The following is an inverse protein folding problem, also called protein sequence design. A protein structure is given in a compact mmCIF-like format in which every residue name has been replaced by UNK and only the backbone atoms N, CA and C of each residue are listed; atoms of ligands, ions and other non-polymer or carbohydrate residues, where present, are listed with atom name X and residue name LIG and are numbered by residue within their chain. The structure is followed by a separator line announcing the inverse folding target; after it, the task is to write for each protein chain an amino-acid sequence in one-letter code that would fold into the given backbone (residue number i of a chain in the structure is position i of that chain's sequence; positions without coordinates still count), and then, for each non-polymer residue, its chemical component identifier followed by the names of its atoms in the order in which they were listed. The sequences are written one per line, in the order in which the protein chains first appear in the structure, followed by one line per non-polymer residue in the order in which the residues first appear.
data_IF_295342796114
#
_entry.id   IF_295342796114
#
_cell.length_a   1.000
_cell.length_b   1.000
_cell.length_c   1.000
_cell.angle_alpha   90.00
_cell.angle_beta   90.00
_cell.angle_gamma   90.00
#
_symmetry.space_group_name_H-M   'P 1'
#
loop_
_entity.id
_entity.type
_entity.pdbx_description
1 polymer ?
#
# COMPACT_ATOMS: atom_id res chain seq x y z
N UNK A 1 -7.44 10.20 4.14
CA UNK A 1 -7.05 9.49 4.83
C UNK A 1 -8.31 7.99 5.93
N UNK A 2 -8.22 7.16 5.58
CA UNK A 2 -9.11 7.02 6.25
C UNK A 2 -8.49 6.62 7.87
N UNK A 3 -9.00 5.77 8.92
CA UNK A 3 -8.54 5.47 10.05
C UNK A 3 -7.61 4.83 10.42
N UNK A 4 -6.71 4.97 11.12
CA UNK A 4 -5.80 4.26 11.63
C UNK A 4 -4.48 3.76 10.91
N UNK A 5 -4.60 5.05 9.70
CA UNK A 5 -3.42 5.10 8.80
C UNK A 5 -1.94 5.84 9.68
N UNK A 6 -1.52 4.69 9.37
CA UNK A 6 0.33 5.40 9.76
C UNK A 6 1.17 6.24 8.61
N UNK A 7 1.34 7.32 8.76
CA UNK A 7 2.33 7.99 7.77
C UNK A 7 3.98 7.93 8.75
N UNK A 8 4.78 7.81 7.74
CA UNK A 8 5.92 7.46 8.25
C UNK A 8 6.66 8.89 8.18
N UNK A 9 7.80 9.81 9.05
CA UNK A 9 8.54 11.08 8.25
C UNK A 9 9.05 11.12 6.96
N UNK A 10 9.03 12.19 6.80
CA UNK A 10 9.27 12.68 4.88
C UNK A 10 8.82 11.93 3.79
N UNK A 11 7.06 11.14 4.32
CA UNK A 11 6.70 10.18 2.82
C UNK A 11 5.54 11.61 2.44
N UNK A 12 5.76 11.41 1.37
CA UNK A 12 4.83 12.93 0.15
C UNK A 12 3.57 11.97 -0.74
N UNK A 13 2.81 12.47 -0.19
CA UNK A 13 1.84 12.43 -1.71
C UNK A 13 1.88 13.52 -2.38
N UNK A 14 2.01 13.28 -3.76
CA UNK A 14 1.73 14.46 -4.78
C UNK A 14 0.13 14.70 -5.50
N UNK A 15 0.17 15.65 -5.94
CA UNK A 15 -1.62 16.15 -6.18
C UNK A 15 -1.79 16.39 -7.34
N UNK A 16 -0.59 16.33 -8.61
CA UNK A 16 -1.01 16.75 -10.18
C UNK A 16 -0.11 15.32 -11.01
N UNK A 17 -1.31 14.77 -11.87
CA UNK A 17 -0.63 13.65 -12.32
C UNK A 17 0.47 13.69 -13.24
N UNK A 18 0.45 15.38 -14.40
CA UNK A 18 1.13 15.55 -14.82
C UNK A 18 1.81 17.28 -14.73
N UNK A 19 2.87 17.06 -13.81
CA UNK A 19 3.37 18.18 -13.36
C UNK A 19 4.04 19.44 -14.02
N UNK A 20 4.14 20.30 -14.60
CA UNK A 20 4.86 21.62 -15.28
C UNK A 20 4.93 22.76 -14.79
N UNK A 21 5.47 23.19 -14.66
CA UNK A 21 6.09 24.63 -13.93
C UNK A 21 5.38 25.99 -14.45
N UNK A 22 5.16 25.75 -15.68
CA UNK A 22 5.14 26.50 -16.78
C UNK A 22 3.64 26.76 -17.21
N UNK A 23 2.64 25.14 -16.63
CA UNK A 23 1.43 25.14 -17.21
C UNK A 23 0.82 24.95 -15.89
N UNK A 24 -0.40 25.62 -15.92
CA UNK A 24 -1.54 25.57 -14.83
C UNK A 24 -2.58 24.45 -15.40
N UNK A 25 -2.39 22.92 -14.61
CA UNK A 25 -2.92 21.85 -14.42
C UNK A 25 -3.74 21.87 -13.43
N UNK A 26 -4.41 22.82 -12.31
CA UNK A 26 -5.71 22.50 -11.35
C UNK A 26 -6.76 21.69 -11.88
N UNK A 27 -6.66 21.25 -13.49
CA UNK A 27 -8.00 20.22 -13.73
C UNK A 27 -7.42 18.75 -13.30
N UNK A 28 -6.28 18.38 -13.50
CA UNK A 28 -5.46 17.25 -13.65
C UNK A 28 -4.81 16.71 -11.63
N UNK A 29 -5.87 17.56 -10.93
CA UNK A 29 -5.81 17.31 -9.66
C UNK A 29 -6.30 15.76 -9.58
N UNK A 30 -5.57 14.70 -8.69
CA UNK A 30 -6.34 13.51 -9.05
C UNK A 30 -6.55 13.20 -7.20
N UNK A 31 -7.65 12.70 -6.87
CA UNK A 31 -7.68 12.15 -5.42
C UNK A 31 -7.25 11.17 -5.33
N UNK A 32 -6.42 10.93 -4.05
CA UNK A 32 -5.52 9.86 -3.76
C UNK A 32 -6.67 9.30 -2.06
N UNK A 33 -6.54 7.97 -2.23
CA UNK A 33 -7.14 7.06 -0.95
C UNK A 33 -6.69 6.28 -0.38
N UNK A 34 -6.24 6.26 0.86
CA UNK A 34 -5.44 5.53 1.88
C UNK A 34 -6.53 4.96 2.73
N UNK A 35 -6.96 3.54 2.64
CA UNK A 35 -7.88 2.82 3.44
C UNK A 35 -6.82 2.79 4.99
N UNK A 36 -8.01 2.24 5.92
CA UNK A 36 -8.10 2.00 6.85
C UNK A 36 -6.83 1.05 7.33
N UNK A 37 -6.09 1.39 8.39
CA UNK A 37 -5.39 0.34 8.66
C UNK A 37 -3.50 0.21 8.13
N UNK A 38 -3.51 0.73 6.60
CA UNK A 38 -2.54 0.86 6.11
C UNK A 38 -1.25 2.05 6.94
N UNK A 39 0.09 1.23 6.25
CA UNK A 39 1.17 1.90 6.94
C UNK A 39 2.01 2.36 5.53
N UNK A 40 2.35 3.44 5.97
CA UNK A 40 3.04 4.42 4.55
C UNK A 40 4.77 4.85 5.34
N UNK A 41 5.33 3.80 4.92
CA UNK A 41 6.97 3.60 5.06
C UNK A 41 7.53 5.22 5.20
N UNK A 42 8.89 5.45 5.78
CA UNK A 42 8.99 7.19 5.64
C UNK A 42 9.89 6.56 4.41
N UNK A 43 10.02 8.59 3.84
CA UNK A 43 10.19 9.18 2.66
C UNK A 43 9.82 8.06 1.78
N UNK A 44 8.76 7.27 1.58
CA UNK A 44 7.92 6.86 0.40
C UNK A 44 7.20 8.18 -0.30
N UNK A 45 6.28 7.73 -1.48
CA UNK A 45 5.92 8.50 -2.25
C UNK A 45 4.64 7.99 -2.64
N UNK A 46 3.59 8.29 -2.55
CA UNK A 46 2.51 8.11 -3.00
C UNK A 46 1.97 9.01 -4.24
N UNK A 47 1.87 8.62 -5.36
CA UNK A 47 1.67 9.21 -6.23
C UNK A 47 0.29 9.48 -6.67
N UNK A 48 -0.52 10.41 -7.02
CA UNK A 48 -1.74 11.15 -6.63
C UNK A 48 -2.94 10.67 -7.75
N UNK A 49 -3.88 9.92 -7.57
CA UNK A 49 -4.58 9.03 -8.20
C UNK A 49 -4.52 7.04 -7.69
N UNK A 50 -4.11 6.92 -7.05
CA UNK A 50 -3.99 5.86 -6.00
C UNK A 50 -4.51 5.53 -5.27
N UNK A 51 -4.83 4.02 -5.02
CA UNK A 51 -6.05 3.78 -3.85
C UNK A 51 -4.90 2.88 -2.77
N UNK A 52 -4.61 3.08 -1.66
CA UNK A 52 -3.97 1.97 -1.12
C UNK A 52 -4.93 1.01 -0.47
N UNK A 53 -4.56 0.01 -0.40
CA UNK A 53 -5.57 -1.12 0.11
C UNK A 53 -5.76 -1.37 1.41
N UNK A 54 -6.91 -1.72 2.44
CA UNK A 54 -6.62 -1.74 3.87
C UNK A 54 -5.65 -2.77 4.26
N UNK A 55 -4.36 -1.99 5.47
CA UNK A 55 -3.74 -2.42 6.28
C UNK A 55 -2.77 -2.99 5.64
N UNK A 56 -2.40 -2.66 4.36
CA UNK A 56 -1.18 -2.24 3.49
C UNK A 56 0.25 -1.82 3.70
N UNK A 57 0.81 -2.59 3.63
CA UNK A 57 2.41 -2.02 4.10
C UNK A 57 3.54 -1.51 2.95
N UNK A 58 3.79 -0.33 3.31
CA UNK A 58 4.62 -0.17 1.99
C UNK A 58 5.91 0.39 3.21
N UNK A 59 7.01 0.10 2.23
CA UNK A 59 8.32 0.15 2.84
C UNK A 59 9.10 1.23 2.40
N UNK A 60 9.69 1.92 3.57
CA UNK A 60 10.59 2.79 3.18
C UNK A 60 11.12 3.47 1.64
N UNK A 61 11.16 4.35 1.25
CA UNK A 61 11.39 4.82 0.14
C UNK A 61 10.67 4.39 -0.79
N UNK A 62 9.70 3.57 -0.80
CA UNK A 62 8.90 2.79 -2.22
C UNK A 62 8.50 4.45 -2.76
N UNK A 63 8.27 4.43 -4.40
CA UNK A 63 7.38 4.85 -5.04
C UNK A 63 5.93 4.37 -5.43
N UNK A 64 4.76 4.76 -4.89
CA UNK A 64 3.31 3.51 -5.29
C UNK A 64 3.16 4.45 -6.84
N UNK A 65 2.94 4.37 -7.98
CA UNK A 65 2.49 4.63 -9.24
C UNK A 65 0.87 3.64 -9.64
N UNK A 66 0.77 3.14 -8.99
CA UNK A 66 -0.82 1.85 -9.11
C UNK A 66 -1.23 1.88 -8.06
N UNK A 67 -2.18 1.08 -7.98
CA UNK A 67 -3.01 1.09 -6.68
C UNK A 67 -2.54 -0.04 -6.02
N UNK A 68 -2.98 -0.24 -4.78
CA UNK A 68 -1.95 -1.50 -3.67
C UNK A 68 -3.28 -2.12 -3.12
N UNK A 69 -2.70 -3.64 -3.43
CA UNK A 69 -4.43 -4.51 -2.63
C UNK A 69 -4.22 -4.34 -1.61
N UNK A 70 -5.38 -4.62 -0.81
CA UNK A 70 -5.36 -4.92 0.58
C UNK A 70 -4.17 -5.77 1.20
N UNK A 71 -3.40 -5.68 2.48
CA UNK A 71 -2.83 -6.19 2.94
C UNK A 71 -1.30 -6.61 2.55
N UNK A 72 -1.39 -6.10 0.79
CA UNK A 72 0.07 -5.89 -0.08
C UNK A 72 1.58 -5.28 0.97
N UNK A 73 2.37 -6.02 0.93
CA UNK A 73 3.78 -5.75 0.96
C UNK A 73 4.20 -4.96 -0.30
N UNK A 74 4.21 -3.58 0.00
CA UNK A 74 5.17 -2.67 -1.06
C UNK A 74 6.46 -2.48 -1.29
N UNK A 75 7.19 -2.48 -1.80
CA UNK A 75 8.84 -1.97 -1.96
C UNK A 75 9.56 -1.56 -2.73
N UNK A 76 9.85 -0.61 -3.14
CA UNK A 76 10.86 -0.64 -4.27
C UNK A 76 10.46 0.52 -4.99
N UNK A 77 11.55 1.45 -6.21
CA UNK A 77 11.02 2.32 -7.13
C UNK A 77 11.23 1.53 -8.39
N UNK A 78 10.30 1.18 -9.37
CA UNK A 78 8.50 1.53 -8.50
C UNK A 78 8.22 0.80 -7.81
N UNK A 79 7.10 0.91 -6.96
CA UNK A 79 7.40 -0.26 -5.80
C UNK A 79 6.58 -1.53 -6.39
N UNK A 80 6.92 -2.65 -6.27
CA UNK A 80 6.63 -4.11 -6.50
C UNK A 80 6.30 -4.68 -5.20
N UNK A 81 5.22 -6.11 -5.15
CA UNK A 81 4.35 -6.36 -4.24
C UNK A 81 5.67 -7.53 -4.08
N UNK A 82 6.30 -7.41 -3.16
CA UNK A 82 7.05 -8.90 -2.43
C UNK A 82 6.38 -9.92 -1.61
N UNK A 83 5.22 -9.79 -0.77
CA UNK A 83 3.89 -10.41 0.23
C UNK A 83 3.11 -9.58 0.40
N UNK A 84 3.01 -10.28 2.02
CA UNK A 84 1.75 -9.73 2.33
C UNK A 84 1.69 -9.49 4.04
N UNK A 85 0.87 -8.78 4.44
CA UNK A 85 0.95 -8.33 5.75
C UNK A 85 -0.17 -8.51 6.76
N UNK A 86 -0.46 -9.55 7.94
CA UNK A 86 -1.36 -9.50 9.02
C UNK A 86 -1.67 -8.08 9.53
N UNK A 87 -3.48 -7.45 9.73
CA UNK A 87 -3.27 -6.85 10.13
C UNK A 87 -2.53 -6.19 11.75
N UNK A 88 -1.98 -7.30 11.92
CA UNK A 88 -0.79 -6.87 13.52
C UNK A 88 0.31 -6.66 12.55
N UNK A 89 0.66 -6.34 11.55
CA UNK A 89 1.88 -6.11 10.76
C UNK A 89 2.87 -7.12 10.37
N UNK A 90 2.34 -8.21 10.93
CA UNK A 90 3.32 -8.99 10.63
C UNK A 90 3.44 -9.92 9.15
N UNK A 91 4.61 -10.13 8.79
CA UNK A 91 5.06 -11.08 7.23
C UNK A 91 4.39 -12.22 7.30
N UNK A 92 3.18 -12.70 6.22
CA UNK A 92 2.69 -13.48 6.43
C UNK A 92 3.61 -14.79 5.38
N UNK A 93 3.49 -15.85 5.30
CA UNK A 93 4.66 -16.77 4.88
C UNK A 93 3.48 -17.23 3.81
N UNK A 94 3.34 -16.48 2.30
CA UNK A 94 2.78 -16.36 1.34
C UNK A 94 3.57 -16.16 -0.11
N UNK A 95 3.63 -16.65 -0.74
CA UNK A 95 3.92 -15.96 -2.43
C UNK A 95 3.61 -14.64 -2.51
N UNK A 96 3.82 -14.10 -3.10
CA UNK A 96 3.65 -12.51 -3.50
C UNK A 96 2.35 -12.60 -4.47
N UNK A 97 2.08 -13.80 -5.45
CA UNK A 97 0.56 -13.76 -5.83
C UNK A 97 0.61 -15.53 -6.02
N UNK A 98 -0.50 -16.05 -6.32
CA UNK A 98 -1.02 -17.64 -6.51
C UNK A 98 -1.86 -17.74 -5.33
N UNK A 99 -2.02 -18.88 -4.89
CA UNK A 99 -3.01 -19.28 -3.79
C UNK A 99 -2.61 -19.89 -2.95
N UNK A 100 -2.67 -19.95 -1.00
CA UNK A 100 -2.28 -20.10 -0.04
C UNK A 100 -2.61 -19.74 0.77
N UNK A 101 -2.81 -20.35 1.87
CA UNK A 101 -3.17 -19.88 3.28
C UNK A 101 -2.06 -19.75 4.17
N UNK A 102 -2.00 -18.84 5.50
CA UNK A 102 -1.24 -18.49 6.06
C UNK A 102 -1.76 -17.99 7.75
N UNK A 103 -1.29 -18.52 8.88
CA UNK A 103 -1.78 -18.09 10.06
C UNK A 103 -0.58 -17.00 10.11
N UNK A 104 -1.11 -15.79 10.84
CA UNK A 104 -0.25 -14.89 11.14
C UNK A 104 0.10 -15.13 13.14
N UNK A 105 1.68 -15.41 13.01
CA UNK A 105 1.79 -16.31 14.16
C UNK A 105 1.59 -15.12 15.39
N UNK A 106 1.26 -13.77 15.66
CA UNK A 106 1.11 -13.26 16.69
C UNK A 106 -0.26 -13.27 16.94
N UNK A 107 -1.01 -13.15 16.17
CA UNK A 107 -2.66 -13.25 16.56
C UNK A 107 -3.40 -14.40 16.49
N UNK A 108 -2.79 -15.11 15.22
CA UNK A 108 -3.49 -16.42 15.36
C UNK A 108 -4.45 -16.39 14.52
N UNK A 109 -5.06 -15.19 13.44
CA UNK A 109 -5.73 -14.78 12.38
C UNK A 109 -5.02 -15.90 11.18
N UNK A 110 -6.01 -16.29 10.16
CA UNK A 110 -5.57 -17.10 9.56
C UNK A 110 -6.46 -16.08 8.06
N UNK A 111 -5.47 -16.36 7.26
CA UNK A 111 -5.31 -15.60 5.71
C UNK A 111 -5.39 -16.68 4.84
N UNK A 112 -6.63 -15.69 3.61
CA UNK A 112 -6.05 -16.67 2.32
C UNK A 112 -5.78 -15.68 1.46
N UNK A 113 -4.53 -16.47 0.59
CA UNK A 113 -4.33 -15.32 -0.85
C UNK A 113 -5.23 -16.14 -1.87
N UNK A 114 -5.61 -15.45 -2.85
CA UNK A 114 -5.92 -15.54 -4.06
C UNK A 114 -5.98 -15.13 -5.38
N UNK A 115 -4.74 -15.59 -5.89
CA UNK A 115 -4.36 -15.02 -6.91
C UNK A 115 -3.46 -13.14 -5.97
N UNK A 116 -4.18 -12.58 -6.57
CA UNK A 116 -3.96 -11.04 -6.23
C UNK A 116 -4.59 -10.13 -5.35
N UNK A 117 -5.37 -11.23 -4.12
CA UNK A 117 -6.06 -11.28 -3.21
C UNK A 117 -5.97 -11.95 -2.15
N UNK A 118 -5.75 -11.09 -0.57
CA UNK A 118 -5.87 -11.54 0.42
C UNK A 118 -7.27 -10.83 1.17
N UNK A 119 -7.45 -12.22 2.06
CA UNK A 119 -8.68 -12.36 2.76
C UNK A 119 -8.22 -12.89 4.10
N UNK A 120 -8.91 -12.67 4.97
CA UNK A 120 -9.49 -12.68 6.58
C UNK A 120 -10.42 -14.23 6.55
N UNK A 121 -9.99 -15.57 7.16
CA UNK A 121 -10.83 -16.28 7.01
C UNK A 121 -11.67 -16.21 8.28
#
# INVERSE_FOLDING_TARGET
LEDDVFCGPSMVFTNVHNPRAAMVRKNEYRPTLVKHGATLGANCTVVCGTTVGEYAFVGAGAVLSRDVPAYALMVGVPARRIGWMSRHGTRLALPASGQGEATCPATGERYRLDGDRLTIC
#
